data_IF_664189684250
#
_entry.id   IF_664189684250
#
_cell.length_a   1.000
_cell.length_b   1.000
_cell.length_c   1.000
_cell.angle_alpha   90.00
_cell.angle_beta   90.00
_cell.angle_gamma   90.00
#
_symmetry.space_group_name_H-M   'P 1'
#
loop_
_entity.id
_entity.type
_entity.pdbx_description
1 polymer ?
#
# COMPACT_ATOMS: atom_id res chain seq x y z
N UNK A 1 -1.59 14.89 -17.13
CA UNK A 1 -1.45 13.06 -17.33
C UNK A 1 -1.41 12.48 -16.35
N UNK A 2 -2.81 11.42 -16.44
CA UNK A 2 -3.03 10.82 -15.28
C UNK A 2 -1.56 9.63 -15.63
N UNK A 3 -0.61 9.31 -14.42
CA UNK A 3 0.02 8.37 -14.31
C UNK A 3 -0.86 7.81 -13.75
N UNK A 4 -1.53 6.67 -13.80
CA UNK A 4 -2.10 5.19 -13.50
C UNK A 4 -1.55 5.07 -12.99
N UNK A 5 -1.31 5.01 -11.38
CA UNK A 5 -0.43 4.28 -10.07
C UNK A 5 -1.63 3.06 -9.82
N UNK A 6 -1.63 2.01 -9.98
CA UNK A 6 -2.55 1.06 -8.77
C UNK A 6 -1.91 1.43 -7.01
N UNK A 7 -3.25 1.77 -6.71
CA UNK A 7 -2.71 2.11 -5.28
C UNK A 7 -2.57 0.69 -4.11
N UNK A 8 -1.52 0.72 -3.53
CA UNK A 8 -0.36 -0.52 -3.34
C UNK A 8 0.29 -0.79 -3.99
N UNK A 9 0.48 -0.25 -5.02
CA UNK A 9 1.62 -1.03 -6.35
C UNK A 9 2.36 0.17 -5.71
N UNK A 10 3.45 -0.50 -5.32
CA UNK A 10 4.65 0.44 -4.62
C UNK A 10 5.86 0.66 -5.66
N UNK A 11 6.22 -0.55 -6.08
CA UNK A 11 7.14 -1.12 -7.01
C UNK A 11 7.22 -1.09 -8.44
N UNK A 12 5.76 -0.71 -8.60
CA UNK A 12 5.36 -0.07 -10.44
C UNK A 12 5.24 -1.63 -11.12
N UNK A 13 4.99 -2.42 -11.09
CA UNK A 13 4.87 -3.89 -11.66
C UNK A 13 3.14 -4.40 -11.70
N UNK A 14 2.56 -3.58 -11.46
CA UNK A 14 1.34 -3.41 -11.91
C UNK A 14 0.51 -4.72 -11.26
N UNK A 15 1.10 -4.79 -10.16
CA UNK A 15 0.49 -6.20 -9.15
C UNK A 15 0.63 -6.18 -8.05
N UNK A 16 -0.38 -5.74 -7.03
CA UNK A 16 -0.59 -5.85 -5.88
C UNK A 16 -0.21 -6.66 -5.08
N UNK A 17 1.24 -6.98 -4.21
CA UNK A 17 1.55 -8.34 -3.50
C UNK A 17 2.41 -8.17 -2.18
N UNK A 18 2.69 -9.53 -2.01
CA UNK A 18 3.15 -9.39 -0.94
C UNK A 18 4.68 -8.75 -0.91
N UNK A 19 5.13 -8.55 -2.17
CA UNK A 19 6.22 -7.22 -2.14
C UNK A 19 6.26 -6.07 -1.65
N UNK A 20 5.17 -5.46 -2.69
CA UNK A 20 4.44 -3.97 -2.42
C UNK A 20 4.15 -3.52 -0.37
N UNK A 21 3.65 -5.08 -0.05
CA UNK A 21 3.04 -4.60 1.40
C UNK A 21 4.60 -4.52 1.82
N UNK A 22 5.58 -5.53 2.05
CA UNK A 22 6.55 -5.41 2.56
C UNK A 22 7.73 -4.67 2.55
N UNK A 23 7.50 -3.48 0.96
CA UNK A 23 7.94 -2.35 0.96
C UNK A 23 7.74 -1.37 2.07
N UNK A 24 5.98 -1.31 1.81
CA UNK A 24 5.50 -0.02 2.75
C UNK A 24 5.86 -0.44 4.08
N UNK A 25 6.00 -1.42 4.81
CA UNK A 25 5.92 -1.92 5.93
C UNK A 25 7.78 -1.53 6.50
N UNK A 26 8.70 -1.80 5.06
CA UNK A 26 9.95 -1.20 5.58
C UNK A 26 9.76 0.07 5.59
N UNK A 27 9.67 1.17 5.18
CA UNK A 27 9.51 2.51 4.66
C UNK A 27 8.90 2.80 5.82
N UNK A 28 7.79 2.54 6.44
CA UNK A 28 7.26 2.83 7.67
C UNK A 28 7.82 2.81 8.77
N UNK A 29 8.96 1.50 9.03
CA UNK A 29 9.59 1.23 10.01
C UNK A 29 10.73 2.12 9.73
N UNK A 30 11.22 2.77 9.02
CA UNK A 30 12.17 4.04 8.82
C UNK A 30 11.80 4.88 9.49
N UNK A 31 10.31 5.57 9.21
CA UNK A 31 10.11 6.62 9.45
C UNK A 31 9.48 6.76 11.15
N UNK A 32 9.12 5.70 11.61
CA UNK A 32 8.98 5.15 13.14
C UNK A 32 10.08 5.31 13.53
N UNK A 33 11.26 4.97 13.19
CA UNK A 33 12.64 5.18 13.92
C UNK A 33 13.21 6.66 13.69
N UNK A 34 12.51 8.26 13.39
CA UNK A 34 12.63 8.99 13.02
C UNK A 34 13.84 9.47 12.15
N UNK A 35 13.51 8.04 11.13
CA UNK A 35 14.75 7.94 9.77
C UNK A 35 13.98 8.46 8.69
N UNK A 36 14.58 9.42 7.81
CA UNK A 36 14.49 9.11 6.43
C UNK A 36 14.07 7.83 5.68
N UNK A 37 12.35 7.83 5.21
CA UNK A 37 12.26 6.88 4.27
C UNK A 37 12.73 7.25 2.89
N UNK A 38 13.11 5.98 2.36
CA UNK A 38 13.79 6.13 0.87
C UNK A 38 12.47 5.49 -0.32
N UNK A 39 11.60 6.52 0.13
CA UNK A 39 10.60 5.93 -1.05
C UNK A 39 10.65 7.66 -2.15
N UNK A 40 10.35 7.59 -3.09
CA UNK A 40 10.23 9.04 -3.95
C UNK A 40 8.87 9.28 -4.07
N UNK A 41 8.86 10.64 -5.10
CA UNK A 41 7.46 10.94 -4.78
C UNK A 41 6.04 10.31 -5.63
N UNK A 42 7.15 9.31 -6.75
CA UNK A 42 6.25 8.42 -7.16
C UNK A 42 5.46 6.98 -6.23
N UNK A 43 6.38 7.14 -5.59
CA UNK A 43 6.30 5.35 -4.57
C UNK A 43 5.29 5.90 -2.97
N UNK A 44 5.56 7.17 -3.12
CA UNK A 44 4.31 7.60 -1.80
C UNK A 44 2.71 7.90 -2.25
N UNK A 45 2.42 7.75 -3.63
CA UNK A 45 1.07 7.54 -3.71
C UNK A 45 0.69 6.55 -3.67
N UNK A 46 1.21 5.64 -4.55
CA UNK A 46 0.38 4.44 -4.08
C UNK A 46 0.73 3.97 -2.64
N UNK A 47 1.58 4.04 -2.02
CA UNK A 47 1.83 3.98 -0.41
C UNK A 47 1.00 4.25 0.37
N UNK A 48 0.44 5.97 -0.05
CA UNK A 48 -0.67 6.20 1.03
C UNK A 48 -2.23 5.62 0.50
N UNK A 49 -2.08 4.73 1.13
CA UNK A 49 -3.95 3.82 0.55
C UNK A 49 -4.99 4.12 1.14
N UNK A 50 -5.18 4.95 2.07
CA UNK A 50 -5.73 5.56 2.49
C UNK A 50 -6.33 7.12 1.61
N UNK A 51 -5.44 7.77 1.40
CA UNK A 51 -5.20 9.13 1.00
C UNK A 51 -5.53 10.00 2.11
N UNK A 52 -4.85 10.15 3.15
CA UNK A 52 -4.74 10.72 3.93
C UNK A 52 -3.78 11.67 3.89
N UNK A 53 -2.92 11.51 2.77
CA UNK A 53 -2.04 12.62 2.39
C UNK A 53 -0.13 12.12 3.40
N UNK A 54 -0.67 11.19 4.38
CA UNK A 54 0.65 10.75 5.35
C UNK A 54 1.14 9.26 5.57
N UNK A 55 2.32 8.50 4.90
CA UNK A 55 2.30 7.36 4.45
C UNK A 55 2.59 6.67 6.29
N UNK A 56 1.62 6.41 7.06
CA UNK A 56 1.52 5.69 8.68
C UNK A 56 1.31 4.12 8.86
N UNK A 57 1.05 3.97 9.92
CA UNK A 57 0.98 2.84 10.58
C UNK A 57 -1.20 2.26 9.95
N UNK A 58 -1.83 3.22 9.67
CA UNK A 58 -2.61 2.75 9.43
C UNK A 58 -2.93 2.38 7.54
N UNK A 59 -2.15 3.26 6.63
CA UNK A 59 -1.72 2.98 5.58
C UNK A 59 -1.28 1.16 5.81
N UNK A 60 -0.20 1.03 7.02
CA UNK A 60 0.20 -0.43 6.58
C UNK A 60 -0.82 -1.64 7.08
N UNK A 61 -1.54 -0.86 7.80
CA UNK A 61 -2.42 -1.69 8.87
C UNK A 61 -3.96 -2.15 7.42
N UNK A 62 -4.02 -1.61 6.35
CA UNK A 62 -4.99 -1.25 5.43
C UNK A 62 -4.43 -2.66 4.36
N UNK A 63 -3.39 -2.24 3.95
CA UNK A 63 -2.31 -2.91 3.01
C UNK A 63 -2.02 -4.60 3.61
N UNK A 64 -1.83 -4.57 5.16
CA UNK A 64 -2.01 -5.99 6.05
C UNK A 64 -3.24 -6.84 6.01
N UNK A 65 -4.35 -5.87 6.13
CA UNK A 65 -5.71 -6.52 6.06
C UNK A 65 -5.94 -7.11 4.89
N UNK A 66 -5.77 -6.29 3.69
CA UNK A 66 -5.96 -6.45 2.69
C UNK A 66 -5.47 -8.05 1.96
N UNK A 67 -3.89 -7.73 2.21
CA UNK A 67 -2.97 -9.11 2.22
C UNK A 67 -3.24 -10.10 2.60
N UNK A 68 -4.25 -10.31 3.95
CA UNK A 68 -4.63 -11.25 4.56
C UNK A 68 -6.15 -11.56 4.02
N UNK A 69 -6.67 -11.01 3.47
CA UNK A 69 -8.23 -11.13 3.11
C UNK A 69 -7.80 -12.02 1.66
N UNK A 70 -6.45 -11.35 0.38
CA UNK A 70 -6.39 -11.50 -0.47
C UNK A 70 -6.05 -13.37 -0.12
N UNK A 71 -4.94 -13.59 0.67
CA UNK A 71 -4.64 -15.01 0.61
C UNK A 71 -5.76 -16.00 1.41
N UNK A 72 -6.83 -15.30 1.75
CA UNK A 72 -7.81 -16.14 2.26
C UNK A 72 -9.24 -16.30 1.15
N UNK A 73 -9.27 -15.58 0.40
CA UNK A 73 -9.76 -15.45 -1.16
C UNK A 73 -9.61 -15.89 -2.17
N UNK A 74 -9.91 -17.23 -2.68
CA UNK A 74 -9.68 -17.51 -3.98
C UNK A 74 -10.33 -17.20 -5.15
N UNK A 75 -11.65 -16.51 -5.02
CA UNK A 75 -11.61 -15.64 -6.52
C UNK A 75 -12.40 -14.48 -6.12
N UNK A 76 -12.40 -13.57 -6.88
CA UNK A 76 -13.44 -12.13 -6.91
C UNK A 76 -12.67 -11.11 -6.23
N UNK A 77 -11.05 -11.21 -5.89
CA UNK A 77 -10.41 -10.42 -4.90
C UNK A 77 -11.21 -9.23 -5.45
N UNK A 78 -11.28 -8.15 -4.48
CA UNK A 78 -11.48 -6.93 -4.95
C UNK A 78 -10.61 -5.97 -4.92
N UNK A 79 -10.17 -4.72 -5.44
CA UNK A 79 -9.10 -4.38 -5.48
C UNK A 79 -8.71 -3.27 -4.26
N UNK A 80 -7.82 -3.06 -3.77
CA UNK A 80 -7.31 -2.34 -2.52
C UNK A 80 -8.37 -1.11 -2.12
N UNK A 81 -8.20 -0.19 -3.21
CA UNK A 81 -9.26 0.72 -3.03
C UNK A 81 -10.56 0.45 -2.33
N UNK A 82 -11.34 -0.69 -3.25
CA UNK A 82 -12.84 -1.06 -2.37
C UNK A 82 -12.77 -2.06 -1.71
N UNK A 83 -11.70 -2.03 -1.26
CA UNK A 83 -11.75 -3.34 0.08
C UNK A 83 -11.57 -2.07 1.04
N UNK A 84 -10.99 -0.99 0.93
CA UNK A 84 -10.64 0.65 2.15
C UNK A 84 -12.28 0.93 1.95
N UNK A 85 -12.75 1.52 0.83
CA UNK A 85 -14.01 1.77 0.84
C UNK A 85 -14.84 1.55 1.43
N UNK A 86 -15.13 0.06 1.68
CA UNK A 86 -16.37 -0.72 1.80
C UNK A 86 -16.05 -0.75 4.03
N UNK A 87 -15.03 -0.26 4.38
CA UNK A 87 -14.81 -0.22 5.85
C UNK A 87 -14.99 0.75 6.98
#
# INVERSE_FOLDING_TARGET
>A
MDDQFLLGDVNGDKQINAVDVLSVLAYYALIFTDKDGDYNQQQKKPADVNNDGAINAVDVSNILAYYAYVSTTKENVAALEEYIKTK
#
